data_IF_641197215055
#
_entry.id   IF_641197215055
#
_cell.length_a   1.000
_cell.length_b   1.000
_cell.length_c   1.000
_cell.angle_alpha   90.00
_cell.angle_beta   90.00
_cell.angle_gamma   90.00
#
_symmetry.space_group_name_H-M   'P 1'
#
loop_
_entity.id
_entity.type
_entity.pdbx_description
1 polymer ?
#
# COMPACT_ATOMS: atom_id res chain seq x y z
N UNK A 1 1.03 -4.64 2.15
CA UNK A 1 1.09 -4.68 0.97
C UNK A 1 1.79 -3.99 0.43
N UNK A 2 1.41 -4.17 -1.44
CA UNK A 2 2.52 -3.39 -2.79
C UNK A 2 1.58 -3.47 -3.65
N UNK A 3 2.24 -2.26 -4.24
CA UNK A 3 1.20 -1.73 -5.75
C UNK A 3 2.50 -1.37 -6.38
N UNK A 4 1.96 -1.51 -8.21
CA UNK A 4 2.53 -0.86 -9.04
C UNK A 4 2.20 -0.27 -10.08
N UNK A 5 0.84 0.21 -9.37
CA UNK A 5 -0.29 1.14 -10.16
C UNK A 5 0.39 2.61 -10.68
N UNK A 6 0.21 3.25 -12.03
CA UNK A 6 0.91 3.83 -12.63
C UNK A 6 0.18 5.25 -11.87
N UNK A 7 -1.25 5.31 -10.78
CA UNK A 7 -0.85 6.28 -10.25
C UNK A 7 -0.42 6.55 -8.67
N UNK A 8 0.07 5.51 -8.11
CA UNK A 8 0.90 5.30 -7.01
C UNK A 8 2.00 5.49 -7.12
N UNK A 9 2.83 5.32 -8.32
CA UNK A 9 4.52 5.67 -8.99
C UNK A 9 4.02 6.84 -9.18
N UNK A 10 3.21 7.74 -10.00
CA UNK A 10 3.61 9.10 -9.94
C UNK A 10 3.22 10.06 -8.41
N UNK A 11 2.19 9.07 -7.50
CA UNK A 11 2.07 9.92 -6.24
C UNK A 11 3.34 9.91 -5.06
N UNK A 12 4.18 8.67 -5.32
CA UNK A 12 5.52 8.52 -4.73
C UNK A 12 6.55 8.81 -4.79
N UNK A 13 6.22 8.95 -6.28
CA UNK A 13 8.02 9.04 -7.25
C UNK A 13 8.59 7.69 -7.23
N UNK A 14 8.35 6.83 -6.87
CA UNK A 14 8.61 5.18 -6.28
C UNK A 14 7.70 4.38 -7.23
N UNK A 15 9.00 3.10 -8.14
CA UNK A 15 8.74 2.30 -8.96
C UNK A 15 7.26 1.50 -8.55
N UNK A 16 7.22 1.38 -6.79
CA UNK A 16 7.07 0.10 -6.16
C UNK A 16 6.44 1.15 -4.70
N UNK A 17 5.07 0.81 -4.77
CA UNK A 17 4.57 1.94 -3.36
C UNK A 17 4.04 0.82 -2.41
N UNK A 18 4.65 0.60 -1.31
CA UNK A 18 4.73 -0.29 -0.17
C UNK A 18 4.18 0.32 0.96
N UNK A 19 3.17 -0.16 1.40
CA UNK A 19 1.91 0.17 2.61
C UNK A 19 1.79 -1.07 3.95
N UNK A 20 1.54 -0.45 5.15
CA UNK A 20 0.88 -1.01 6.17
C UNK A 20 -0.53 -0.80 6.20
N UNK A 21 -1.28 -1.91 5.94
CA UNK A 21 -2.58 -1.86 6.10
C UNK A 21 -2.84 -2.19 7.65
N UNK A 22 -3.50 -0.86 8.16
CA UNK A 22 -3.94 -0.52 9.66
C UNK A 22 -5.20 -0.16 10.00
N UNK A 23 -5.75 -0.45 10.85
CA UNK A 23 -6.97 0.30 11.60
C UNK A 23 -6.74 1.51 12.27
N UNK A 24 -7.49 2.54 12.31
CA UNK A 24 -7.17 4.13 12.45
C UNK A 24 -6.80 4.03 14.14
N UNK A 25 -7.34 3.08 14.99
CA UNK A 25 -6.99 2.57 16.07
C UNK A 25 -5.66 2.28 16.48
N UNK A 26 -4.93 1.51 15.57
CA UNK A 26 -3.27 1.21 16.10
C UNK A 26 -2.72 2.63 15.59
N UNK A 27 -3.05 4.15 15.40
CA UNK A 27 -2.40 4.91 15.45
C UNK A 27 -2.52 6.12 16.59
N UNK A 28 -1.75 6.69 17.44
CA UNK A 28 -1.50 7.46 18.37
C UNK A 28 -0.65 8.25 18.30
N UNK A 29 -1.07 9.86 18.31
CA UNK A 29 -1.96 10.10 18.23
C UNK A 29 -2.61 10.10 16.63
N UNK A 30 -3.90 10.07 16.61
CA UNK A 30 -4.31 9.64 15.20
C UNK A 30 -3.66 10.75 14.19
N UNK A 31 -3.39 10.83 12.85
CA UNK A 31 -3.07 11.36 11.94
C UNK A 31 -3.92 13.02 11.63
N UNK A 32 -4.97 12.82 12.00
CA UNK A 32 -6.07 14.01 11.57
C UNK A 32 -5.38 15.14 12.46
N UNK A 33 -4.63 14.87 14.05
CA UNK A 33 -4.55 15.45 15.21
C UNK A 33 -3.44 16.65 14.68
N UNK A 34 -2.86 16.20 13.65
CA UNK A 34 -1.34 16.60 13.25
C UNK A 34 -1.84 18.00 12.01
N UNK A 35 -1.61 19.06 12.53
CA UNK A 35 -2.08 20.33 11.49
C UNK A 35 -1.10 20.14 9.99
N UNK A 36 -0.25 19.55 10.22
CA UNK A 36 0.67 19.24 8.85
C UNK A 36 0.02 18.37 8.01
N UNK A 37 -0.75 17.23 8.73
CA UNK A 37 -1.57 16.36 8.06
C UNK A 37 -2.20 16.94 7.48
N UNK A 38 -2.78 16.34 5.61
CA UNK A 38 -3.79 17.23 4.99
C UNK A 38 -4.18 15.80 3.87
N UNK A 39 -5.53 15.76 3.65
CA UNK A 39 -6.01 14.72 2.46
C UNK A 39 -6.64 15.97 1.29
N UNK A 40 -6.49 15.26 0.56
CA UNK A 40 -6.89 15.22 -0.85
C UNK A 40 -7.71 14.12 -1.96
N UNK A 41 -8.16 14.74 -2.25
CA UNK A 41 -9.39 13.22 -2.92
C UNK A 41 -8.81 13.49 -4.57
N UNK A 42 -8.67 11.81 -4.95
CA UNK A 42 -7.63 11.84 -6.30
C UNK A 42 -8.75 11.33 -7.09
N UNK A 43 -9.82 10.55 -6.42
CA UNK A 43 -10.81 10.17 -7.24
C UNK A 43 -12.09 10.07 -6.22
N UNK A 44 -13.51 9.96 -6.97
CA UNK A 44 -14.13 9.92 -5.72
C UNK A 44 -14.39 8.52 -4.25
N UNK A 45 -14.18 9.12 -3.39
CA UNK A 45 -14.33 7.94 -2.56
C UNK A 45 -12.74 7.50 -1.96
N UNK A 46 -11.59 8.35 -2.81
CA UNK A 46 -10.41 7.78 -3.01
C UNK A 46 -9.44 8.55 -2.29
N UNK A 47 -8.70 9.06 -1.29
CA UNK A 47 -7.91 9.93 -0.21
C UNK A 47 -6.70 9.82 -0.31
N UNK A 48 -5.86 10.82 -0.61
CA UNK A 48 -4.22 10.94 -0.11
C UNK A 48 -3.77 11.66 0.57
N UNK A 49 -3.23 11.56 1.66
CA UNK A 49 -2.42 12.24 3.13
C UNK A 49 -1.29 12.76 2.58
N UNK A 50 -0.94 14.28 3.24
CA UNK A 50 0.59 14.53 2.24
C UNK A 50 0.58 15.41 4.09
N UNK A 51 2.28 15.65 3.87
CA UNK A 51 2.95 16.50 4.92
C UNK A 51 2.43 18.07 4.28
N UNK A 52 1.58 18.80 4.79
CA UNK A 52 1.92 20.30 4.29
C UNK A 52 2.91 21.06 4.30
N UNK A 53 3.71 20.95 4.78
CA UNK A 53 5.43 21.41 5.26
C UNK A 53 5.70 20.97 3.80
N UNK A 54 6.49 19.48 3.48
CA UNK A 54 7.33 19.04 3.07
C UNK A 54 6.69 18.15 1.89
N UNK A 55 5.86 17.89 1.54
CA UNK A 55 4.79 16.92 0.48
C UNK A 55 4.68 15.75 0.95
N UNK A 56 5.45 15.24 1.99
CA UNK A 56 5.28 13.84 1.75
C UNK A 56 4.20 12.99 1.60
N UNK A 57 4.25 11.54 0.79
CA UNK A 57 2.91 11.12 1.36
C UNK A 57 3.32 10.17 2.25
N UNK A 58 2.13 10.08 2.88
CA UNK A 58 1.98 9.87 4.22
C UNK A 58 0.65 8.33 4.42
N UNK A 59 -0.24 8.62 3.66
CA UNK A 59 -1.41 7.49 3.44
C UNK A 59 -2.67 7.77 2.53
N UNK A 60 -2.95 6.48 2.51
CA UNK A 60 -4.37 6.08 1.33
C UNK A 60 -5.50 5.85 2.04
N UNK A 61 -6.61 6.05 1.51
CA UNK A 61 -7.85 5.40 2.30
C UNK A 61 -8.93 5.61 0.97
N UNK A 62 -9.68 4.51 1.33
CA UNK A 62 -11.00 4.07 0.63
C UNK A 62 -12.31 4.55 1.14
N UNK A 63 -13.08 5.45 1.12
CA UNK A 63 -14.52 5.75 1.71
C UNK A 63 -15.11 4.44 1.79
N UNK A 64 -15.02 3.56 0.83
CA UNK A 64 -15.60 2.42 0.53
C UNK A 64 -15.90 1.41 1.77
N UNK A 65 -14.14 1.26 2.54
CA UNK A 65 -14.21 0.63 3.69
C UNK A 65 -13.24 1.47 4.37
N UNK A 66 -14.17 2.31 5.26
CA UNK A 66 -13.25 2.96 6.55
C UNK A 66 -12.62 1.86 7.53
N UNK A 67 -12.73 0.96 7.70
CA UNK A 67 -12.26 0.45 9.05
C UNK A 67 -10.79 0.14 8.80
N UNK A 68 -9.89 0.39 7.36
CA UNK A 68 -8.73 0.35 7.18
C UNK A 68 -8.09 1.69 6.71
N UNK A 69 -7.06 1.52 6.76
CA UNK A 69 -6.14 2.94 6.32
C UNK A 69 -4.85 2.38 5.66
N UNK A 70 -4.28 2.46 4.24
CA UNK A 70 -2.77 2.88 3.81
C UNK A 70 -1.80 3.25 4.55
N UNK A 71 -0.78 3.35 5.45
CA UNK A 71 0.37 3.57 5.91
C UNK A 71 1.49 3.59 5.32
N UNK A 72 1.76 4.70 4.12
CA UNK A 72 3.19 4.12 3.36
C UNK A 72 4.36 3.82 4.53
N UNK A 73 4.83 2.22 3.99
CA UNK A 73 6.03 1.61 4.87
C UNK A 73 7.06 2.93 5.14
N UNK A 74 7.57 3.88 4.07
CA UNK A 74 8.45 5.02 4.05
C UNK A 74 8.23 5.99 5.22
N UNK A 75 7.19 6.39 5.27
CA UNK A 75 7.27 6.65 6.60
C UNK A 75 7.71 6.89 8.46
N UNK A 76 8.09 5.58 8.24
CA UNK A 76 8.56 4.77 9.79
C UNK A 76 9.63 5.53 9.73
N UNK A 77 10.45 5.86 11.23
CA UNK A 77 11.50 6.05 11.37
C UNK A 77 12.68 4.72 11.16
N UNK A 78 13.69 5.42 10.82
CA UNK A 78 14.71 4.60 9.96
C UNK A 78 15.28 3.42 11.25
N UNK A 79 14.88 3.59 12.36
CA UNK A 79 15.30 2.51 13.22
C UNK A 79 14.79 1.25 13.14
N UNK A 80 13.12 1.55 12.58
CA UNK A 80 12.47 0.34 12.21
C UNK A 80 12.76 -0.51 10.83
N UNK A 81 13.41 0.68 10.28
CA UNK A 81 13.25 -0.19 8.25
C UNK A 81 14.81 -0.85 7.92
N UNK A 82 15.98 -0.17 8.85
CA UNK A 82 16.99 -0.56 8.85
C UNK A 82 17.58 -1.62 10.15
N UNK A 83 16.81 -2.19 10.52
CA UNK A 83 17.23 -3.27 11.70
C UNK A 83 16.63 -4.37 10.36
N UNK A 84 17.64 -5.29 10.32
CA UNK A 84 17.30 -6.49 9.59
C UNK A 84 16.55 -7.53 9.70
N UNK A 85 15.82 -7.80 10.78
CA UNK A 85 14.80 -8.65 11.04
C UNK A 85 13.09 -8.00 11.08
N UNK A 86 13.74 -6.89 11.76
CA UNK A 86 12.37 -5.88 11.18
C UNK A 86 11.90 -5.58 10.73
N UNK A 87 13.39 -4.45 9.87
CA UNK A 87 12.92 -3.79 8.52
C UNK A 87 12.22 -5.24 7.44
N UNK A 88 13.00 -6.10 7.35
CA UNK A 88 12.38 -7.66 6.63
C UNK A 88 10.89 -7.72 6.91
N UNK A 89 10.31 -7.67 8.26
CA UNK A 89 9.28 -8.11 8.49
C UNK A 89 8.25 -7.45 7.83
N UNK A 90 8.46 -6.49 7.99
CA UNK A 90 7.72 -4.89 7.32
C UNK A 90 8.01 -4.65 6.11
N UNK A 91 8.92 -4.58 5.35
CA UNK A 91 9.17 -4.48 4.37
C UNK A 91 9.06 -5.50 3.10
N UNK A 92 8.44 -6.86 3.89
CA UNK A 92 8.29 -8.30 2.88
C UNK A 92 6.84 -7.88 2.87
N UNK A 93 5.78 -7.35 1.91
CA UNK A 93 4.37 -8.16 1.57
C UNK A 93 3.85 -9.54 1.86
N UNK A 94 3.03 -9.02 2.77
CA UNK A 94 2.41 -10.16 3.29
C UNK A 94 1.23 -10.94 3.22
N UNK A 95 0.20 -9.51 3.12
CA UNK A 95 -0.62 -9.72 2.33
C UNK A 95 -1.27 -9.65 1.08
N UNK A 96 -1.33 -8.44 0.31
CA UNK A 96 -1.48 -8.72 -0.91
C UNK A 96 -0.30 -7.88 -2.10
N UNK A 97 -0.28 -7.81 -3.16
CA UNK A 97 0.54 -6.97 -4.28
C UNK A 97 -0.43 -7.08 -5.20
N UNK A 98 -0.56 -5.67 -5.46
CA UNK A 98 -1.41 -5.14 -6.37
C UNK A 98 -0.53 -5.12 -8.19
N UNK A 99 -1.58 -4.56 -8.97
CA UNK A 99 -1.35 -4.00 -10.27
C UNK A 99 0.44 -4.90 -10.58
N UNK A 100 0.68 -6.03 -10.74
CA UNK A 100 1.75 -6.78 -10.99
C UNK A 100 1.55 -6.74 -12.58
N UNK A 101 0.32 -6.44 -13.62
CA UNK A 101 0.61 -6.53 -15.38
C UNK A 101 1.15 -5.16 -15.41
N UNK A 102 1.58 -3.95 -14.86
CA UNK A 102 2.70 -3.12 -14.53
C UNK A 102 3.27 -3.75 -14.48
N UNK A 103 4.18 -4.42 -13.87
CA UNK A 103 5.63 -4.73 -13.36
C UNK A 103 6.63 -4.47 -14.47
N UNK A 104 7.99 -4.17 -14.17
CA UNK A 104 8.75 -3.95 -15.08
C UNK A 104 9.82 -5.28 -14.71
N UNK A 105 9.65 -5.82 -15.83
CA UNK A 105 10.62 -7.47 -15.71
C UNK A 105 11.65 -7.28 -15.24
N UNK A 106 12.32 -7.78 -14.60
CA UNK A 106 13.82 -7.80 -13.77
C UNK A 106 14.16 -6.92 -12.99
N UNK A 107 12.84 -5.72 -12.78
CA UNK A 107 13.33 -4.72 -12.17
C UNK A 107 12.17 -4.67 -10.53
N UNK A 108 10.47 -4.59 -10.79
CA UNK A 108 9.93 -4.58 -10.38
C UNK A 108 9.34 -6.01 -10.12
N UNK A 109 9.19 -7.07 -10.83
CA UNK A 109 8.63 -8.14 -10.55
C UNK A 109 9.46 -9.36 -9.45
N UNK A 110 10.85 -8.75 -9.04
CA UNK A 110 11.34 -9.29 -8.22
C UNK A 110 11.08 -9.49 -6.61
N UNK A 111 10.21 -8.08 -6.51
CA UNK A 111 9.35 -8.45 -4.99
C UNK A 111 8.41 -9.40 -4.80
N UNK A 112 9.05 -10.23 -3.92
CA UNK A 112 7.98 -11.62 -3.31
C UNK A 112 7.04 -11.51 -2.16
N UNK A 113 5.96 -11.86 -1.76
CA UNK A 113 5.55 -12.46 -0.59
C UNK A 113 4.14 -11.87 -0.75
N UNK A 114 3.09 -12.52 -0.12
CA UNK A 114 2.08 -12.15 -0.60
C UNK A 114 1.58 -12.49 -1.27
N UNK A 115 -0.60 -12.64 -1.57
CA UNK A 115 -1.16 -12.71 -2.67
C UNK A 115 -1.03 -11.84 -4.01
N UNK A 116 -0.50 -12.52 -5.45
CA UNK A 116 -0.44 -11.72 -6.30
C UNK A 116 -1.46 -11.32 -7.30
N UNK A 117 -1.52 -9.92 -7.47
CA UNK A 117 -2.93 -9.57 -8.20
C UNK A 117 -2.31 -8.68 -9.57
N UNK A 118 -2.96 -9.44 -10.87
CA UNK A 118 -2.45 -8.10 -12.02
C UNK A 118 -3.16 -6.86 -11.92
N UNK A 119 -4.58 -7.23 -11.53
CA UNK A 119 -5.15 -5.80 -11.02
C UNK A 119 -5.84 -5.93 -9.67
N UNK A 120 -6.42 -4.41 -8.97
CA UNK A 120 -7.20 -4.17 -8.07
C UNK A 120 -8.82 -4.56 -8.17
N UNK A 121 -9.65 -5.14 -7.46
CA UNK A 121 -11.11 -4.79 -7.71
C UNK A 121 -11.76 -3.74 -6.90
N UNK A 122 -12.93 -3.30 -7.91
CA UNK A 122 -13.94 -2.39 -7.89
C UNK A 122 -13.61 -1.60 -6.95
N UNK A 123 -13.89 -1.93 -5.96
CA UNK A 123 -13.74 -1.92 -4.26
C UNK A 123 -12.41 -1.30 -3.81
N UNK A 124 -11.03 -1.92 -4.12
CA UNK A 124 -10.10 -1.44 -3.75
C UNK A 124 -9.41 -2.58 -3.39
N UNK A 125 -10.21 -3.94 -3.21
CA UNK A 125 -9.88 -4.93 -2.57
C UNK A 125 -10.18 -5.81 -3.23
N UNK A 126 -9.52 -6.95 -4.12
CA UNK A 126 -9.84 -8.58 -4.83
C UNK A 126 -9.74 -9.35 -3.41
N UNK A 127 -11.08 -9.33 -3.22
CA UNK A 127 -12.05 -10.67 -1.75
C UNK A 127 -10.51 -10.97 -1.77
N UNK A 128 -10.67 -11.60 -0.34
CA UNK A 128 -9.98 -12.58 0.28
C UNK A 128 -10.86 -14.22 0.12
N UNK A 129 -11.49 -14.09 -1.33
CA UNK A 129 -12.46 -15.32 -1.87
C UNK A 129 -11.52 -15.93 -1.84
N UNK A 130 -11.71 -17.77 -0.97
CA UNK A 130 -11.23 -18.87 -1.27
C UNK A 130 -10.92 -19.75 -2.75
N UNK A 131 -12.13 -19.08 -3.56
CA UNK A 131 -12.31 -19.27 -4.62
C UNK A 131 -11.09 -18.66 -5.89
N UNK A 132 -10.42 -18.34 -5.69
CA UNK A 132 -8.70 -17.91 -6.55
C UNK A 132 -8.06 -18.98 -6.34
N UNK A 133 -8.25 -20.18 -5.54
CA UNK A 133 -7.34 -21.23 -5.53
C UNK A 133 -7.70 -22.28 -6.80
N UNK A 134 -7.72 -22.02 -8.21
CA UNK A 134 -7.67 -23.29 -9.00
C UNK A 134 -7.44 -22.66 -10.03
N UNK A 135 -5.92 -22.32 -10.76
CA UNK A 135 -6.01 -22.22 -12.28
C UNK A 135 -4.43 -22.25 -12.16
N UNK A 136 -3.64 -22.99 -11.48
CA UNK A 136 -2.39 -23.79 -11.23
C UNK A 136 -1.95 -25.46 -11.50
N UNK A 137 -2.18 -25.84 -12.80
CA UNK A 137 -2.11 -27.68 -12.95
C UNK A 137 -3.02 -27.81 -14.26
N UNK A 138 -2.51 -27.28 -15.72
CA UNK A 138 -2.22 -28.29 -16.35
C UNK A 138 -1.34 -27.32 -17.70
N UNK A 139 -0.76 -28.54 -18.50
CA UNK A 139 -0.02 -27.73 -19.75
C UNK A 139 1.31 -26.60 -19.62
#
# INVERSE_FOLDING_TARGET
>A
MATSSTMCRKWTSSLVAQFLVLSPEQLTPALNTFPSFKEYTSSPGRFRGFCSECGTSIAWRSADYAPIFDLYLGTLDEEWLVDGETGKTLAVPNGTQYWLQNAIEGVTDKLKGGKEYLTEGPDGLRDLDPASETSDGLF
#
